data_IF_343681990309
#
_entry.id   IF_343681990309
#
_cell.length_a   1.000
_cell.length_b   1.000
_cell.length_c   1.000
_cell.angle_alpha   90.00
_cell.angle_beta   90.00
_cell.angle_gamma   90.00
#
_symmetry.space_group_name_H-M   'P 1'
#
loop_
_entity.id
_entity.type
_entity.pdbx_description
1 polymer ?
#
# COMPACT_ATOMS: atom_id res chain seq x y z
N UNK A 1 -7.96 -3.06 20.60
CA UNK A 1 -8.36 -2.65 18.98
C UNK A 1 -9.49 -2.33 19.24
N UNK A 2 -10.23 -1.86 18.29
CA UNK A 2 -11.69 -2.48 17.54
C UNK A 2 -11.69 -3.07 16.72
N UNK A 3 -10.72 -3.65 16.07
CA UNK A 3 -10.85 -4.74 14.98
C UNK A 3 -11.59 -5.54 15.40
N UNK A 4 -12.59 -6.01 15.91
CA UNK A 4 -13.30 -7.37 16.11
C UNK A 4 -14.52 -6.73 15.29
N UNK A 5 -14.77 -5.12 15.78
CA UNK A 5 -15.92 -4.62 15.05
C UNK A 5 -15.78 -3.90 13.90
N UNK A 6 -14.86 -3.86 12.94
CA UNK A 6 -14.27 -2.71 12.37
C UNK A 6 -14.01 -3.34 10.98
N UNK A 7 -12.63 -4.60 11.24
CA UNK A 7 -12.50 -5.29 10.42
C UNK A 7 -13.47 -6.33 9.34
N UNK A 8 -13.05 -5.88 8.00
CA UNK A 8 -13.79 -6.22 7.39
C UNK A 8 -13.99 -8.18 7.59
N UNK A 9 -13.28 -8.44 7.26
CA UNK A 9 -13.29 -10.27 7.56
C UNK A 9 -13.75 -10.92 8.64
N UNK A 10 -12.85 -9.97 9.78
CA UNK A 10 -13.74 -10.28 11.43
C UNK A 10 -15.41 -10.15 11.46
N UNK A 11 -15.64 -8.70 10.92
CA UNK A 11 -17.08 -8.43 10.77
C UNK A 11 -18.02 -9.61 9.89
N UNK A 12 -17.10 -9.88 8.57
CA UNK A 12 -18.48 -10.96 7.72
C UNK A 12 -18.01 -12.33 8.35
N UNK A 13 -16.66 -12.85 9.23
CA UNK A 13 -17.13 -14.06 10.11
C UNK A 13 -17.73 -13.82 11.14
N UNK A 14 -18.60 -12.96 11.49
CA UNK A 14 -19.20 -12.75 12.64
C UNK A 14 -20.87 -12.77 11.96
N UNK A 15 -20.88 -12.26 10.98
CA UNK A 15 -22.06 -12.44 10.58
C UNK A 15 -22.53 -13.99 9.57
N UNK A 16 -21.17 -14.32 9.10
CA UNK A 16 -20.85 -16.22 8.78
C UNK A 16 -20.50 -16.96 9.54
N UNK A 17 -20.68 -17.39 10.65
CA UNK A 17 -19.94 -18.21 11.14
C UNK A 17 -19.07 -19.29 10.67
N UNK A 18 -19.62 -19.82 9.64
CA UNK A 18 -19.03 -21.28 8.69
C UNK A 18 -17.43 -20.64 7.64
N UNK A 19 -17.55 -19.63 7.84
CA UNK A 19 -16.23 -18.73 6.70
C UNK A 19 -14.87 -18.06 8.15
N UNK A 20 -15.16 -18.64 9.48
CA UNK A 20 -13.98 -18.55 10.86
C UNK A 20 -13.04 -19.31 10.33
N UNK A 21 -11.97 -18.68 10.09
CA UNK A 21 -10.92 -19.35 10.14
C UNK A 21 -10.12 -19.53 8.20
N UNK A 22 -11.18 -18.65 7.60
CA UNK A 22 -11.44 -19.14 5.96
C UNK A 22 -10.72 -17.96 4.94
N UNK A 23 -10.86 -16.98 5.49
CA UNK A 23 -10.73 -15.64 4.92
C UNK A 23 -9.27 -15.25 4.87
N UNK A 24 -8.49 -14.84 4.18
CA UNK A 24 -7.01 -14.42 3.86
C UNK A 24 -6.17 -15.33 4.70
N UNK A 25 -6.31 -16.64 4.82
CA UNK A 25 -5.56 -17.24 4.90
C UNK A 25 -4.45 -17.84 3.88
N UNK A 26 -3.23 -18.13 4.56
CA UNK A 26 -1.88 -18.09 3.90
C UNK A 26 -1.68 -19.03 2.65
N UNK A 27 -1.75 -18.69 1.75
CA UNK A 27 -1.61 -19.96 0.73
C UNK A 27 -3.37 -20.31 -0.06
N UNK A 28 -4.44 -19.59 0.25
CA UNK A 28 -5.68 -19.21 0.28
C UNK A 28 -6.06 -18.48 -1.14
N UNK A 29 -6.72 -19.23 -2.07
CA UNK A 29 -7.24 -18.04 -3.46
C UNK A 29 -7.29 -16.98 -3.09
N UNK A 30 -7.83 -16.39 -1.81
CA UNK A 30 -8.67 -14.93 -1.75
C UNK A 30 -7.27 -13.96 -1.14
N UNK A 31 -6.22 -14.99 -0.62
CA UNK A 31 -4.87 -14.32 -0.10
C UNK A 31 -3.86 -13.83 -1.16
N UNK A 32 -4.35 -14.81 -2.46
CA UNK A 32 -3.15 -14.77 -3.70
C UNK A 32 -2.94 -13.36 -3.99
N UNK A 33 -1.90 -13.11 -4.69
CA UNK A 33 -1.81 -11.73 -5.36
C UNK A 33 -2.86 -12.33 -6.98
N UNK A 34 -3.33 -11.47 -7.67
CA UNK A 34 -3.78 -12.06 -8.89
C UNK A 34 -2.99 -12.09 -9.81
N UNK A 35 -2.89 -12.65 -10.86
CA UNK A 35 -2.43 -13.57 -12.14
C UNK A 35 -1.80 -12.61 -12.47
N UNK A 36 -2.75 -11.21 -12.83
CA UNK A 36 -1.85 -10.23 -13.74
C UNK A 36 -1.14 -8.99 -13.33
N UNK A 37 -0.77 -9.41 -11.68
CA UNK A 37 0.13 -9.00 -11.02
C UNK A 37 1.20 -9.94 -10.67
N UNK A 38 1.51 -11.06 -10.96
CA UNK A 38 1.95 -11.95 -9.93
C UNK A 38 3.75 -11.09 -10.29
N UNK A 39 4.12 -11.59 -8.50
CA UNK A 39 5.75 -10.85 -8.42
C UNK A 39 6.47 -11.57 -9.16
N UNK A 40 7.61 -10.62 -10.31
CA UNK A 40 8.62 -11.51 -11.23
C UNK A 40 10.19 -11.54 -10.04
N UNK A 41 10.66 -12.28 -10.79
CA UNK A 41 12.25 -12.22 -9.92
C UNK A 41 12.59 -11.17 -9.52
N UNK A 42 13.13 -10.99 -8.27
CA UNK A 42 13.76 -9.84 -7.84
C UNK A 42 12.56 -8.83 -6.91
N UNK A 43 11.35 -8.82 -6.75
CA UNK A 43 10.46 -8.63 -6.25
C UNK A 43 10.42 -8.94 -4.88
N UNK A 44 10.15 -8.02 -3.70
CA UNK A 44 9.86 -8.60 -2.58
C UNK A 44 8.66 -8.61 -2.61
N UNK A 45 8.14 -9.95 -1.51
CA UNK A 45 7.09 -9.96 -0.92
C UNK A 45 7.09 -9.35 0.51
N UNK A 46 6.03 -8.58 1.29
CA UNK A 46 5.76 -8.35 2.53
C UNK A 46 4.87 -8.90 3.06
N UNK A 47 4.97 -10.32 4.12
CA UNK A 47 3.82 -10.45 4.37
C UNK A 47 3.60 -9.37 5.54
N UNK A 48 2.08 -8.66 5.68
CA UNK A 48 1.56 -8.34 6.73
C UNK A 48 0.41 -8.99 7.36
N UNK A 49 -0.16 -8.63 8.47
CA UNK A 49 -1.19 -9.00 9.74
C UNK A 49 -1.86 -7.50 10.16
N UNK A 50 -1.60 -6.33 9.64
CA UNK A 50 -2.27 -5.02 10.02
C UNK A 50 -2.29 -4.30 8.54
N UNK A 51 -2.68 -2.88 8.54
CA UNK A 51 -3.18 -2.28 7.64
C UNK A 51 -1.75 -1.63 7.01
N UNK A 52 -1.29 -1.30 7.60
CA UNK A 52 0.57 -0.46 7.44
C UNK A 52 1.00 -1.86 7.24
N UNK A 53 1.94 -1.83 6.10
CA UNK A 53 2.99 -2.35 5.51
C UNK A 53 4.01 -2.12 6.41
N UNK A 54 4.87 -1.05 7.32
CA UNK A 54 5.67 -0.82 8.33
C UNK A 54 5.45 -1.86 9.82
N UNK A 55 3.71 -2.09 10.06
CA UNK A 55 3.64 -2.33 11.43
C UNK A 55 4.28 -3.96 11.52
N UNK A 56 4.95 -4.32 12.62
CA UNK A 56 5.50 -5.42 12.99
C UNK A 56 5.89 -6.47 11.04
N UNK A 57 6.61 -5.51 10.69
CA UNK A 57 7.11 -6.59 9.47
C UNK A 57 8.35 -6.12 9.34
N UNK A 58 9.52 -6.66 7.97
CA UNK A 58 10.85 -6.12 7.68
C UNK A 58 10.85 -4.89 6.77
N UNK A 59 9.66 -4.54 6.40
CA UNK A 59 9.84 -3.59 5.23
C UNK A 59 10.44 -2.64 5.64
N UNK A 60 10.20 -1.83 6.73
CA UNK A 60 11.51 -1.07 7.01
C UNK A 60 12.87 -1.30 6.84
N UNK A 61 13.55 -2.04 7.61
CA UNK A 61 14.83 -2.32 7.45
C UNK A 61 15.54 -3.16 6.25
N UNK A 62 14.09 -3.52 4.96
CA UNK A 62 14.40 -3.87 3.67
C UNK A 62 14.82 -2.64 2.96
N UNK A 63 13.96 -1.69 3.45
CA UNK A 63 14.33 -0.45 2.30
C UNK A 63 15.49 0.59 2.86
N UNK A 64 15.40 0.14 3.78
CA UNK A 64 16.94 1.15 4.56
C UNK A 64 18.29 0.37 4.45
N UNK A 65 18.30 -0.78 4.02
CA UNK A 65 19.64 -1.92 3.49
C UNK A 65 19.69 -1.16 2.34
N UNK A 66 18.88 -1.06 1.71
CA UNK A 66 19.12 -0.67 -0.19
C UNK A 66 18.91 1.12 -0.28
N UNK A 67 18.95 1.63 0.77
CA UNK A 67 19.07 3.45 0.48
C UNK A 67 17.94 4.30 0.11
N UNK A 68 16.63 3.11 -0.12
CA UNK A 68 15.18 3.45 -0.71
C UNK A 68 14.99 4.76 0.44
N UNK A 69 14.52 5.95 -0.18
CA UNK A 69 14.01 7.05 0.44
C UNK A 69 12.58 7.21 -0.19
N UNK A 70 12.39 7.18 -1.60
CA UNK A 70 11.45 7.45 -1.92
C UNK A 70 10.46 6.21 -2.73
N UNK A 71 9.12 6.66 -1.67
CA UNK A 71 8.13 5.64 -2.29
C UNK A 71 6.89 5.99 -2.98
N UNK A 72 6.21 5.05 -4.25
CA UNK A 72 5.43 5.33 -4.65
C UNK A 72 4.18 4.40 -4.01
N UNK A 73 2.78 4.76 -4.29
CA UNK A 73 1.80 3.83 -3.27
C UNK A 73 1.25 3.80 -4.62
N UNK A 74 0.66 2.39 -4.29
CA UNK A 74 -0.72 2.04 -5.41
C UNK A 74 -1.17 1.06 -5.02
N UNK A 75 -2.59 0.14 -5.12
CA UNK A 75 -3.24 -0.69 -4.38
C UNK A 75 -4.13 -0.21 -3.86
N UNK A 76 -4.76 -1.32 -2.94
CA UNK A 76 -6.13 -1.10 -2.45
C UNK A 76 -5.84 -1.04 -1.27
N UNK A 77 -6.92 -0.58 -0.04
CA UNK A 77 -7.69 0.31 -0.26
C UNK A 77 -6.69 2.27 0.07
N UNK A 78 -7.67 2.90 -0.92
CA UNK A 78 -6.86 4.33 -0.45
C UNK A 78 -6.87 4.95 0.88
N UNK A 79 -8.17 5.07 1.72
CA UNK A 79 -8.04 5.56 2.82
C UNK A 79 -8.05 4.73 3.97
N UNK A 80 -7.25 3.38 3.67
CA UNK A 80 -7.28 1.99 4.49
C UNK A 80 -5.72 1.83 4.51
N UNK A 81 -5.32 0.79 3.79
CA UNK A 81 -4.18 0.72 4.02
C UNK A 81 -3.00 1.06 3.18
N UNK A 82 -3.46 1.65 1.94
CA UNK A 82 -2.55 2.92 1.14
C UNK A 82 -2.12 3.70 2.28
N UNK A 83 -3.50 4.47 2.79
CA UNK A 83 -2.83 5.49 3.85
C UNK A 83 -2.06 5.37 4.93
N UNK A 84 -2.74 4.34 5.80
CA UNK A 84 -1.88 3.99 6.77
C UNK A 84 -0.15 3.62 6.31
N UNK A 85 -0.32 3.01 5.35
CA UNK A 85 1.16 2.54 4.98
C UNK A 85 2.19 3.98 4.51
N UNK A 86 1.80 4.88 3.95
CA UNK A 86 1.88 5.83 3.37
C UNK A 86 2.72 7.30 4.68
N UNK A 87 1.47 6.72 5.54
CA UNK A 87 1.69 8.06 6.57
C UNK A 87 2.76 7.25 7.33
N UNK A 88 3.04 6.26 7.73
CA UNK A 88 3.53 5.89 8.59
C UNK A 88 5.28 6.18 7.94
N UNK A 89 5.14 5.65 6.32
CA UNK A 89 6.38 5.95 5.85
C UNK A 89 6.94 7.41 5.74
N UNK A 90 6.11 8.31 5.83
CA UNK A 90 6.46 10.09 6.34
C UNK A 90 6.85 9.93 7.87
N UNK A 91 6.45 9.38 9.05
CA UNK A 91 6.39 9.00 10.05
C UNK A 91 8.20 9.02 10.51
N UNK A 92 8.63 8.00 9.28
CA UNK A 92 9.90 7.09 9.75
C UNK A 92 10.88 7.75 8.42
N UNK A 93 10.44 9.04 8.17
CA UNK A 93 11.31 9.60 7.64
C UNK A 93 11.66 8.86 6.34
N UNK A 94 10.86 8.70 5.53
CA UNK A 94 10.67 8.01 3.62
C UNK A 94 9.51 9.19 3.19
N UNK A 95 9.78 9.77 1.79
CA UNK A 95 9.02 10.61 0.98
C UNK A 95 7.94 9.55 -0.02
N UNK A 96 6.61 9.81 0.94
CA UNK A 96 5.83 8.86 0.01
C UNK A 96 5.13 9.88 -0.77
N UNK A 97 4.49 9.04 -2.27
CA UNK A 97 4.07 9.53 -3.59
C UNK A 97 2.87 8.45 -3.69
N UNK A 98 1.38 9.23 -3.70
CA UNK A 98 0.24 7.96 -3.75
C UNK A 98 0.33 8.34 -5.57
N UNK A 99 0.35 7.35 -6.35
CA UNK A 99 0.28 7.33 -7.80
C UNK A 99 -1.56 6.98 -7.99
N UNK A 100 -2.33 8.26 -7.80
CA UNK A 100 -3.88 8.25 -7.75
C UNK A 100 -4.44 7.59 -8.18
N UNK A 101 -4.75 7.23 -9.10
CA UNK A 101 -5.11 6.74 -10.91
C UNK A 101 -4.60 4.96 -10.70
N UNK A 102 -3.66 4.57 -9.95
CA UNK A 102 -3.26 3.27 -9.64
C UNK A 102 -3.70 3.08 -8.31
N UNK A 103 -4.64 3.63 -7.26
CA UNK A 103 -5.29 3.25 -6.26
C UNK A 103 -6.95 3.50 -7.30
N UNK A 104 -7.71 2.49 -5.66
CA UNK A 104 -9.04 2.42 -5.18
C UNK A 104 -9.41 2.37 -3.98
N UNK A 105 -10.45 2.71 -3.55
CA UNK A 105 -10.82 3.48 -2.07
C UNK A 105 -12.19 2.86 -1.80
N UNK A 106 -11.67 2.30 -0.13
CA UNK A 106 -13.27 1.60 0.05
C UNK A 106 -14.67 2.42 0.72
N UNK A 107 -15.86 2.30 0.47
CA UNK A 107 -16.80 3.35 0.65
C UNK A 107 -17.07 4.67 -0.13
N UNK A 108 -17.81 5.91 0.42
CA UNK A 108 -17.96 6.70 -0.63
C UNK A 108 -16.81 7.64 -0.98
N UNK A 109 -17.22 8.02 -2.35
CA UNK A 109 -15.79 8.76 -3.17
C UNK A 109 -15.16 10.20 -2.27
N UNK A 110 -15.81 10.36 -1.12
CA UNK A 110 -15.40 11.54 -0.40
C UNK A 110 -14.27 10.49 1.03
N UNK A 111 -14.52 9.09 0.87
CA UNK A 111 -12.95 8.65 1.70
C UNK A 111 -11.44 9.38 0.54
N UNK A 112 -11.81 8.80 -0.63
CA UNK A 112 -10.70 9.63 -2.04
C UNK A 112 -10.22 10.68 -1.64
N UNK A 113 -11.35 11.81 -1.77
CA UNK A 113 -10.94 12.87 -1.70
C UNK A 113 -10.10 13.51 -0.66
N UNK A 114 -10.29 12.87 0.50
CA UNK A 114 -10.22 13.41 1.84
C UNK A 114 -8.82 12.77 1.91
N UNK A 115 -8.62 11.71 1.50
CA UNK A 115 -7.00 10.90 1.92
C UNK A 115 -6.00 11.92 0.84
N UNK A 116 -6.59 12.04 -0.59
CA UNK A 116 -5.48 12.73 -1.70
C UNK A 116 -5.74 14.32 -0.76
N UNK A 117 -6.26 14.75 -0.46
CA UNK A 117 -6.17 16.22 0.31
C UNK A 117 -5.41 16.28 1.37
N UNK A 118 -5.37 15.04 2.40
CA UNK A 118 -4.76 15.32 3.17
C UNK A 118 -3.35 14.65 2.69
N UNK A 119 -3.05 14.30 1.61
CA UNK A 119 -1.97 13.43 1.74
C UNK A 119 -0.51 14.81 0.55
N UNK A 120 -1.88 15.31 -0.34
CA UNK A 120 -0.73 16.69 -1.30
C UNK A 120 -0.56 17.62 0.16
N UNK A 121 -1.49 17.64 0.96
CA UNK A 121 -0.87 19.53 1.96
C UNK A 121 -0.54 18.97 3.27
N UNK A 122 -0.07 17.82 3.06
CA UNK A 122 0.40 17.23 4.69
C UNK A 122 2.00 16.58 5.03
N UNK A 123 1.50 15.20 4.00
CA UNK A 123 2.68 14.05 3.93
C UNK A 123 2.99 13.63 3.08
N UNK A 124 3.21 14.28 1.44
CA UNK A 124 4.04 14.39 0.82
C UNK A 124 3.14 14.29 -0.83
N UNK A 125 3.13 13.56 -1.84
CA UNK A 125 3.28 14.13 -3.07
C UNK A 125 1.92 12.92 -4.09
N UNK A 126 0.76 14.13 -4.79
CA UNK A 126 -0.03 12.82 -5.40
C UNK A 126 0.21 13.02 -6.94
N UNK A 127 0.33 12.02 -7.67
CA UNK A 127 0.79 12.00 -8.86
C UNK A 127 0.09 11.20 -9.42
N UNK A 128 0.05 11.06 -10.99
CA UNK A 128 -0.74 10.13 -11.77
C UNK A 128 0.42 8.58 -12.36
N UNK A 129 -0.10 7.63 -12.99
CA UNK A 129 0.75 6.79 -14.05
C UNK A 129 1.41 7.24 -15.00
N UNK A 130 0.69 8.09 -15.51
CA UNK A 130 1.67 8.65 -16.76
C UNK A 130 3.21 9.71 -16.80
N UNK A 131 2.90 10.45 -15.53
CA UNK A 131 4.01 11.29 -14.68
C UNK A 131 5.03 10.62 -14.32
N UNK A 132 4.50 9.19 -13.53
CA UNK A 132 5.67 8.59 -12.87
C UNK A 132 6.41 7.59 -13.94
N UNK A 133 5.69 7.20 -15.48
CA UNK A 133 6.29 6.46 -16.23
C UNK A 133 7.19 7.06 -16.89
N UNK A 134 6.74 8.58 -17.35
CA UNK A 134 7.69 9.78 -18.28
C UNK A 134 9.03 10.30 -17.22
N UNK A 135 8.76 10.19 -15.95
CA UNK A 135 9.95 10.43 -15.01
C UNK A 135 10.71 9.10 -15.05
N UNK A 136 10.44 7.92 -14.77
CA UNK A 136 11.11 6.89 -15.14
C UNK A 136 11.83 6.76 -15.99
N UNK A 137 11.22 7.02 -17.44
CA UNK A 137 11.61 6.68 -18.88
C UNK A 137 12.59 7.86 -18.63
N UNK A 138 13.27 9.12 -18.07
CA UNK A 138 13.70 10.20 -18.20
C UNK A 138 15.36 9.76 -17.14
N UNK A 139 14.64 9.26 -16.19
CA UNK A 139 15.75 9.19 -15.51
C UNK A 139 16.58 7.76 -15.98
N UNK A 140 16.16 6.67 -16.59
CA UNK A 140 17.34 5.90 -17.60
C UNK A 140 17.98 6.30 -18.33
N UNK A 141 17.33 7.32 -18.59
CA UNK A 141 18.18 8.32 -19.97
C UNK A 141 19.58 9.06 -19.26
N UNK A 142 19.78 9.18 -18.20
CA UNK A 142 20.51 9.59 -16.79
C UNK A 142 21.66 8.65 -16.17
N UNK A 143 22.49 8.27 -16.21
CA UNK A 143 22.94 7.62 -15.76
C UNK A 143 22.98 7.91 -14.36
N UNK A 144 23.53 7.21 -13.11
CA UNK A 144 23.52 7.71 -11.63
C UNK A 144 24.15 8.20 -11.38
N UNK A 145 24.56 9.62 -10.71
CA UNK A 145 25.79 10.19 -10.28
C UNK A 145 26.43 9.10 -9.07
N UNK A 146 27.77 9.03 -9.48
CA UNK A 146 28.72 7.72 -8.64
C UNK A 146 28.62 8.49 -7.07
#
# INVERSE_FOLDING_TARGET
SPNYHKELGMVLMRQRPELRGKLLIDDSWDWQIVDALKPEPGDQIIRKSRYSGFCNTGLEAYLRARNIRHLLFSGVATNVCVDATARDAYMLEFWPVLVEDAMNHSGPDFNRQATLWNFENAFGWVTRTDMVVEALRAKAAQPLPA
#
